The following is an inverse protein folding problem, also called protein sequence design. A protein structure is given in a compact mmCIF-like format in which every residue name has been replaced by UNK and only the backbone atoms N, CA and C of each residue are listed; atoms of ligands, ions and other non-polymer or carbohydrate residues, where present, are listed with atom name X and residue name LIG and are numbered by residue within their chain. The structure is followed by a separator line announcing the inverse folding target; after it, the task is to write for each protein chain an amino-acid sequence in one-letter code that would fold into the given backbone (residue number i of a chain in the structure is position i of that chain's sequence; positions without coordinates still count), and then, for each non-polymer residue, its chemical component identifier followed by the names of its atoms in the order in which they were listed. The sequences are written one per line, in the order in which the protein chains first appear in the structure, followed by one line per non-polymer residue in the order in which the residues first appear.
data_IF_009294628246
#
_entry.id   IF_009294628246
#
_cell.length_a   1.000
_cell.length_b   1.000
_cell.length_c   1.000
_cell.angle_alpha   90.00
_cell.angle_beta   90.00
_cell.angle_gamma   90.00
#
_symmetry.space_group_name_H-M   'P 1'
#
loop_
_entity.id
_entity.type
_entity.pdbx_description
1 polymer ?
#
# COMPACT_ATOMS: atom_id res chain seq x y z
N UNK A 1 9.65 -7.40 -3.12
CA UNK A 1 9.26 -7.25 -3.99
C UNK A 1 9.55 -8.01 -5.22
N UNK A 2 10.91 -7.39 -5.61
CA UNK A 2 12.22 -7.74 -6.48
C UNK A 2 12.46 -9.02 -6.72
N UNK A 3 12.34 -10.29 -5.79
CA UNK A 3 12.15 -11.50 -5.83
C UNK A 3 10.76 -12.43 -6.48
N UNK A 4 9.61 -11.78 -6.16
CA UNK A 4 8.49 -11.76 -6.87
C UNK A 4 8.35 -11.78 -8.43
N UNK A 5 9.10 -10.41 -8.88
CA UNK A 5 9.12 -10.02 -10.52
C UNK A 5 10.03 -10.82 -11.36
N UNK A 6 10.84 -11.13 -10.41
CA UNK A 6 12.27 -12.64 -10.67
C UNK A 6 11.66 -13.95 -11.15
N UNK A 7 10.90 -14.35 -10.22
CA UNK A 7 10.25 -15.60 -9.70
C UNK A 7 8.87 -15.55 -11.28
N UNK A 8 8.33 -14.80 -11.53
CA UNK A 8 7.44 -14.25 -12.44
C UNK A 8 8.08 -14.17 -13.57
N UNK A 9 9.26 -13.61 -13.84
CA UNK A 9 9.77 -13.90 -15.06
C UNK A 9 10.41 -14.78 -15.82
N UNK A 10 11.07 -15.98 -14.63
CA UNK A 10 11.35 -17.42 -14.66
C UNK A 10 10.27 -18.43 -15.48
N UNK A 11 9.32 -18.52 -14.58
CA UNK A 11 7.84 -19.23 -14.43
C UNK A 11 7.02 -18.98 -15.59
N UNK A 12 6.66 -17.53 -15.99
CA UNK A 12 5.71 -17.15 -16.59
C UNK A 12 6.26 -16.94 -18.12
N UNK A 13 7.27 -15.96 -18.16
CA UNK A 13 7.86 -15.26 -19.37
C UNK A 13 8.88 -16.18 -20.19
N UNK A 14 9.53 -17.29 -19.15
CA UNK A 14 10.14 -17.82 -19.65
C UNK A 14 11.51 -17.63 -19.47
N UNK A 15 12.20 -16.80 -18.80
CA UNK A 15 13.60 -15.91 -19.06
C UNK A 15 14.01 -16.79 -17.52
N UNK A 16 14.57 -18.24 -17.41
CA UNK A 16 14.83 -19.30 -16.88
C UNK A 16 16.39 -18.45 -16.36
N UNK A 17 17.35 -17.75 -16.86
CA UNK A 17 18.50 -16.68 -16.17
C UNK A 17 17.73 -15.43 -15.69
N UNK A 18 16.12 -14.98 -15.66
CA UNK A 18 15.90 -13.84 -15.00
C UNK A 18 16.43 -13.89 -13.38
N UNK A 19 17.44 -12.93 -12.79
CA UNK A 19 17.92 -12.33 -12.08
C UNK A 19 17.95 -10.92 -11.73
N UNK A 20 18.36 -10.60 -10.51
CA UNK A 20 18.83 -9.57 -10.02
C UNK A 20 20.32 -9.17 -10.41
N UNK A 21 20.90 -8.06 -10.78
CA UNK A 21 21.96 -7.17 -11.19
C UNK A 21 22.99 -7.11 -9.89
N UNK A 22 22.32 -7.49 -8.58
CA UNK A 22 23.07 -7.38 -7.86
C UNK A 22 23.37 -8.72 -7.17
N UNK A 23 23.47 -9.59 -7.70
CA UNK A 23 23.47 -10.94 -7.28
C UNK A 23 24.28 -11.92 -8.53
N UNK A 24 23.86 -11.47 -9.75
CA UNK A 24 23.97 -11.66 -11.22
C UNK A 24 24.49 -10.75 -12.05
N UNK A 25 25.34 -9.75 -12.34
CA UNK A 25 25.46 -8.46 -12.87
C UNK A 25 25.53 -8.84 -14.40
N UNK A 26 25.83 -10.45 -15.05
CA UNK A 26 25.48 -10.49 -16.12
C UNK A 26 24.87 -10.75 -16.53
N UNK A 27 23.67 -11.51 -15.97
CA UNK A 27 22.41 -12.12 -16.45
C UNK A 27 21.99 -11.38 -18.08
N UNK A 28 21.64 -12.82 -18.64
CA UNK A 28 21.05 -12.10 -20.41
C UNK A 28 19.75 -11.39 -20.18
N UNK A 29 18.91 -11.85 -18.69
CA UNK A 29 17.19 -11.12 -18.39
C UNK A 29 17.11 -10.70 -17.16
N UNK A 30 18.45 -8.83 -17.23
CA UNK A 30 18.28 -7.98 -15.55
C UNK A 30 17.34 -7.68 -15.78
N UNK A 31 15.76 -8.16 -14.71
CA UNK A 31 14.80 -7.98 -13.93
C UNK A 31 14.80 -7.02 -13.14
N UNK A 32 15.67 -6.79 -12.27
CA UNK A 32 16.21 -5.86 -11.29
C UNK A 32 17.41 -5.45 -11.47
N UNK A 33 17.68 -3.83 -11.64
CA UNK A 33 18.80 -3.53 -11.57
C UNK A 33 18.97 -2.28 -10.97
N UNK A 34 20.45 -2.04 -10.99
CA UNK A 34 21.06 -0.64 -10.30
C UNK A 34 20.46 0.65 -10.51
N UNK A 35 19.71 1.14 -9.83
CA UNK A 35 18.81 2.48 -10.17
C UNK A 35 19.17 3.60 -9.34
N UNK A 36 20.12 4.25 -8.47
CA UNK A 36 20.72 5.48 -7.47
C UNK A 36 19.83 5.92 -7.63
N UNK A 37 19.42 6.75 -6.78
CA UNK A 37 18.99 8.55 -6.67
C UNK A 37 20.26 9.40 -6.73
N UNK A 38 20.50 10.29 -7.44
CA UNK A 38 21.43 11.24 -7.91
C UNK A 38 22.59 11.03 -8.87
N UNK A 39 23.88 11.36 -8.74
CA UNK A 39 24.83 10.71 -9.65
C UNK A 39 25.57 9.55 -9.45
N UNK A 40 25.41 8.76 -10.77
CA UNK A 40 26.51 7.72 -10.79
C UNK A 40 28.14 8.10 -10.57
N UNK A 41 28.32 9.54 -10.95
CA UNK A 41 30.27 9.64 -11.13
C UNK A 41 30.43 9.87 -10.00
N UNK A 42 29.98 10.66 -8.91
CA UNK A 42 30.27 10.70 -7.14
C UNK A 42 30.02 9.86 -6.85
N UNK A 43 31.71 8.84 -6.40
CA UNK A 43 31.60 7.74 -5.36
C UNK A 43 30.02 7.26 -4.53
N UNK A 44 29.68 6.20 -5.16
CA UNK A 44 28.60 5.49 -5.21
C UNK A 44 27.26 6.45 -5.16
N UNK A 45 26.47 5.97 -6.53
CA UNK A 45 25.01 6.09 -6.17
C UNK A 45 24.44 6.14 -5.06
N UNK A 46 23.32 6.88 -4.37
CA UNK A 46 23.03 7.05 -3.49
C UNK A 46 21.74 6.55 -2.97
N UNK A 47 21.69 5.69 -2.07
CA UNK A 47 20.48 4.77 -1.49
C UNK A 47 19.00 5.35 -1.67
N UNK A 48 18.04 5.02 -2.28
CA UNK A 48 16.80 5.22 -2.04
C UNK A 48 16.31 5.10 -0.26
N UNK A 49 16.30 6.38 0.13
CA UNK A 49 15.97 6.36 1.69
C UNK A 49 15.00 6.91 1.74
N UNK A 50 14.37 7.26 2.98
CA UNK A 50 13.04 7.97 4.18
C UNK A 50 12.02 8.09 3.43
N UNK A 51 11.03 8.87 3.71
CA UNK A 51 10.20 8.83 3.18
C UNK A 51 9.79 9.35 1.83
N UNK A 52 9.11 8.23 1.08
CA UNK A 52 8.80 8.90 -0.57
C UNK A 52 7.25 8.50 -0.74
N UNK A 53 6.64 9.32 -1.96
CA UNK A 53 5.37 9.08 -2.04
C UNK A 53 5.36 8.14 -3.59
N UNK A 54 4.14 6.68 -3.19
CA UNK A 54 4.09 6.37 -4.07
C UNK A 54 2.47 6.30 -4.63
N UNK A 55 2.61 6.58 -6.40
CA UNK A 55 0.90 6.89 -6.80
C UNK A 55 0.42 5.95 -7.12
N UNK A 56 -0.82 5.33 -6.91
CA UNK A 56 -1.40 4.44 -7.42
C UNK A 56 -1.70 5.01 -9.01
N UNK A 57 -1.79 3.71 -9.79
CA UNK A 57 -1.51 3.68 -11.30
C UNK A 57 -3.33 3.39 -11.72
N UNK A 58 -3.58 2.38 -10.89
CA UNK A 58 -4.56 1.59 -10.91
C UNK A 58 -5.68 1.79 -9.86
N UNK A 59 -6.71 2.68 -9.90
CA UNK A 59 -7.90 3.26 -9.28
C UNK A 59 -8.35 2.37 -7.79
N UNK A 60 -8.90 1.05 -8.77
CA UNK A 60 -8.99 -0.51 -7.85
C UNK A 60 -8.77 -1.36 -7.39
N UNK A 61 -7.33 -1.28 -7.32
CA UNK A 61 -6.36 -2.19 -6.92
C UNK A 61 -6.25 -2.79 -5.72
N UNK A 62 -5.80 -3.65 -5.23
CA UNK A 62 -6.61 -4.29 -3.74
C UNK A 62 -5.61 -3.57 -2.60
N UNK A 63 -4.66 -2.89 -3.19
CA UNK A 63 -3.57 -1.75 -2.16
C UNK A 63 -4.44 -0.66 -1.58
N UNK A 64 -4.68 -0.05 -3.38
CA UNK A 64 -5.28 1.39 -3.33
C UNK A 64 -6.71 1.04 -1.96
N UNK A 65 -6.95 0.39 -2.21
CA UNK A 65 -8.83 0.02 -1.67
C UNK A 65 -8.45 -0.15 0.18
N UNK A 66 -7.47 -0.91 -0.27
CA UNK A 66 -6.81 -1.21 1.41
C UNK A 66 -6.06 0.29 1.96
N UNK A 67 -5.73 0.88 1.53
CA UNK A 67 -5.10 2.72 1.86
C UNK A 67 -6.22 3.83 1.71
N UNK A 68 -7.42 2.90 1.41
CA UNK A 68 -9.21 3.88 1.87
C UNK A 68 -8.71 4.86 0.31
N UNK A 69 -8.51 4.28 -0.71
CA UNK A 69 -9.22 4.76 -2.24
C UNK A 69 -8.30 5.97 -2.24
N UNK A 70 -6.85 5.88 -1.55
CA UNK A 70 -5.97 6.90 -1.57
C UNK A 70 -5.48 6.59 -3.00
N UNK A 71 -5.33 8.44 -3.54
CA UNK A 71 -4.09 8.41 -4.72
C UNK A 71 -2.50 7.98 -4.64
N UNK A 72 -2.62 8.49 -3.79
CA UNK A 72 -1.15 8.06 -3.14
C UNK A 72 -0.48 7.76 -1.82
N UNK A 73 0.29 7.07 -1.20
CA UNK A 73 0.57 6.98 -0.14
C UNK A 73 2.48 7.45 0.03
N UNK A 74 2.38 7.73 1.81
CA UNK A 74 3.71 8.13 1.78
C UNK A 74 4.73 6.97 2.30
N UNK A 75 5.45 6.25 2.05
CA UNK A 75 5.94 5.11 3.21
C UNK A 75 7.67 5.31 3.08
N UNK A 76 7.88 4.83 3.77
CA UNK A 76 9.41 4.28 4.19
C UNK A 76 10.28 3.68 3.48
N UNK A 77 11.10 4.09 2.29
CA UNK A 77 12.22 3.45 1.66
C UNK A 77 13.26 3.27 1.87
N UNK A 78 13.98 2.13 1.55
CA UNK A 78 15.52 1.93 2.18
C UNK A 78 16.08 0.42 1.20
N UNK A 79 16.07 1.36 0.15
CA UNK A 79 16.82 -0.12 -0.91
C UNK A 79 17.35 0.77 -2.39
N UNK A 80 18.01 0.54 -3.45
CA UNK A 80 18.79 0.64 -4.01
C UNK A 80 18.69 -0.07 -5.58
N UNK A 81 18.09 -1.25 -6.22
CA UNK A 81 17.76 -1.57 -6.97
C UNK A 81 16.56 -1.93 -7.15
N UNK A 82 16.00 -1.13 -8.32
CA UNK A 82 14.60 -1.56 -8.87
C UNK A 82 14.23 -2.40 -9.92
N UNK A 83 12.88 -2.51 -10.43
CA UNK A 83 12.31 -3.26 -11.32
C UNK A 83 13.02 -2.68 -12.58
N UNK A 84 13.85 -3.27 -13.82
CA UNK A 84 14.50 -3.28 -14.94
C UNK A 84 13.13 -2.32 -15.83
N UNK A 85 13.15 -1.01 -16.23
CA UNK A 85 12.17 -0.31 -16.89
C UNK A 85 11.89 -0.68 -18.43
N UNK A 86 12.48 -1.74 -19.05
CA UNK A 86 12.61 -1.88 -20.12
C UNK A 86 12.16 -3.49 -20.39
N UNK A 87 11.53 -3.83 -19.00
CA UNK A 87 11.00 -5.43 -18.91
C UNK A 87 9.71 -5.09 -18.46
N UNK A 88 9.07 -3.96 -17.74
CA UNK A 88 8.35 -3.68 -17.30
C UNK A 88 6.49 -4.04 -18.58
N UNK A 89 6.94 -3.47 -19.64
CA UNK A 89 5.88 -3.49 -20.28
C UNK A 89 5.16 -5.43 -20.64
N UNK A 90 6.42 -6.00 -20.75
CA UNK A 90 6.33 -7.56 -21.15
C UNK A 90 5.85 -8.41 -19.73
N UNK A 91 6.26 -7.62 -18.58
CA UNK A 91 6.32 -8.21 -17.03
C UNK A 91 4.32 -7.75 -17.30
N UNK A 92 4.00 -6.72 -17.42
CA UNK A 92 2.34 -6.40 -17.43
C UNK A 92 1.43 -7.17 -18.02
N UNK A 93 2.03 -7.16 -19.37
CA UNK A 93 0.91 -7.95 -20.54
C UNK A 93 1.11 -9.41 -20.22
N UNK A 94 1.90 -10.25 -19.45
CA UNK A 94 1.92 -11.37 -19.18
C UNK A 94 0.79 -11.36 -17.56
N UNK A 95 0.55 -10.88 -17.00
CA UNK A 95 -0.36 -10.13 -15.60
C UNK A 95 -0.26 -10.03 -15.07
N UNK A 96 1.30 -9.78 -14.21
CA UNK A 96 1.84 -9.30 -13.48
C UNK A 96 1.74 -7.66 -13.24
N UNK A 97 0.66 -6.90 -12.33
CA UNK A 97 0.83 -5.58 -12.69
C UNK A 97 1.24 -4.54 -11.72
N UNK A 98 2.10 -4.02 -12.41
CA UNK A 98 2.50 -2.34 -11.67
C UNK A 98 1.57 -1.70 -10.87
N UNK A 99 1.05 -1.26 -9.84
CA UNK A 99 0.14 -0.85 -9.65
C UNK A 99 0.28 0.54 -8.58
N UNK A 100 1.52 0.62 -8.57
CA UNK A 100 1.65 1.73 -7.46
C UNK A 100 3.41 2.28 -8.35
N UNK A 101 3.58 3.61 -8.29
CA UNK A 101 4.80 3.71 -8.99
C UNK A 101 5.39 5.09 -8.30
N UNK A 102 6.83 5.70 -8.39
CA UNK A 102 7.31 6.80 -8.08
C UNK A 102 6.42 8.06 -8.63
N UNK A 103 6.73 9.51 -7.96
CA UNK A 103 6.56 10.25 -9.11
C UNK A 103 6.94 10.40 -10.32
N UNK A 104 8.07 9.92 -10.85
CA UNK A 104 8.72 9.63 -11.92
C UNK A 104 7.86 8.87 -12.87
N UNK A 105 7.25 8.00 -12.05
CA UNK A 105 6.73 6.76 -13.43
C UNK A 105 7.80 5.80 -13.51
N UNK A 106 8.61 6.16 -13.49
CA UNK A 106 9.87 5.23 -13.51
C UNK A 106 10.65 3.92 -12.75
N UNK A 107 9.69 3.99 -11.55
CA UNK A 107 10.21 3.39 -10.32
C UNK A 107 8.90 2.82 -10.01
N UNK A 108 8.91 1.22 -10.08
CA UNK A 108 7.91 0.46 -9.47
C UNK A 108 7.80 -0.24 -8.37
N UNK A 109 6.59 0.39 -7.61
CA UNK A 109 6.73 -0.01 -5.74
C UNK A 109 5.95 -0.39 -5.35
N UNK A 110 4.99 -1.32 -6.08
CA UNK A 110 3.42 -1.94 -5.69
C UNK A 110 3.59 -2.97 -7.20
N UNK A 111 3.21 -4.19 -6.78
CA UNK A 111 2.98 -5.31 -7.81
C UNK A 111 1.44 -6.09 -7.06
N UNK A 112 1.03 -6.25 -7.92
CA UNK A 112 -0.06 -6.89 -7.46
C UNK A 112 -0.63 -8.51 -8.94
N UNK A 113 -1.23 -9.61 -8.32
CA UNK A 113 -0.76 -10.61 -9.76
C UNK A 113 -2.26 -10.93 -9.76
N UNK A 114 -2.80 -10.25 -10.88
CA UNK A 114 -4.34 -10.92 -11.15
C UNK A 114 -4.92 -12.11 -10.83
N UNK A 115 -6.13 -12.41 -10.40
CA UNK A 115 -6.81 -13.28 -10.29
C UNK A 115 -6.21 -14.32 -9.06
N UNK A 116 -5.09 -13.70 -8.23
CA UNK A 116 -4.74 -14.88 -7.05
C UNK A 116 -6.10 -13.68 -5.74
N UNK A 117 -6.18 -14.60 -5.16
CA UNK A 117 -7.05 -13.90 -3.78
C UNK A 117 -6.09 -12.80 -3.13
N UNK A 118 -4.89 -12.84 -2.78
CA UNK A 118 -3.69 -12.05 -2.31
C UNK A 118 -2.67 -11.98 -2.57
N UNK A 119 -2.01 -11.26 -3.86
CA UNK A 119 -0.66 -10.92 -4.10
C UNK A 119 -0.72 -9.79 -4.44
N UNK A 120 0.50 -9.43 -3.20
CA UNK A 120 0.65 -8.09 -3.32
C UNK A 120 2.87 -7.83 -2.90
N UNK A 121 3.85 -7.17 -3.70
CA UNK A 121 4.58 -6.80 -3.02
C UNK A 121 5.13 -5.74 -2.88
N UNK A 122 6.08 -4.96 -2.50
CA UNK A 122 6.24 -3.48 -2.12
C UNK A 122 7.41 -3.22 -2.20
N UNK A 123 8.09 -2.23 -2.44
CA UNK A 123 9.84 -1.64 -2.38
C UNK A 123 9.78 -1.18 -1.11
N UNK A 124 8.73 -0.64 -0.47
CA UNK A 124 8.83 0.23 0.70
C UNK A 124 8.77 -0.65 2.20
N UNK A 125 8.66 -0.08 3.38
CA UNK A 125 8.58 -0.64 4.79
C UNK A 125 7.73 -0.89 4.91
N UNK A 126 6.64 -1.31 4.96
CA UNK A 126 4.84 -0.86 5.27
C UNK A 126 4.98 -1.22 7.07
N UNK A 127 5.96 -2.10 7.54
CA UNK A 127 6.16 -2.48 8.96
C UNK A 127 6.34 -0.56 9.92
N UNK A 128 7.03 0.03 9.15
CA UNK A 128 7.37 1.08 9.54
C UNK A 128 5.88 2.33 10.35
N UNK A 129 5.31 2.09 9.07
CA UNK A 129 3.98 2.77 9.57
C UNK A 129 2.74 2.42 10.79
N UNK A 130 3.00 0.41 10.88
CA UNK A 130 2.16 -0.25 11.74
C UNK A 130 2.14 0.72 12.99
N UNK A 131 1.43 0.69 13.55
CA UNK A 131 0.74 1.58 15.29
C UNK A 131 -0.37 0.16 15.84
N UNK A 132 0.00 0.03 17.13
CA UNK A 132 -1.21 -0.20 18.27
C UNK A 132 -2.87 0.64 17.57
N UNK A 133 -3.62 0.16 17.23
CA UNK A 133 -5.06 0.61 16.30
C UNK A 133 -4.96 1.26 15.14
N UNK A 134 -3.91 1.09 14.55
CA UNK A 134 -3.39 1.45 12.85
C UNK A 134 -2.82 0.39 12.38
N UNK A 135 -3.19 -1.36 12.30
CA UNK A 135 -2.08 -1.79 11.32
C UNK A 135 -1.73 -1.36 10.12
N UNK A 136 -0.80 -1.39 9.69
CA UNK A 136 -0.51 -1.62 7.92
C UNK A 136 -1.29 -2.62 7.17
N UNK A 137 -1.74 -1.51 6.42
CA UNK A 137 -3.06 -1.70 5.77
C UNK A 137 -2.96 -3.34 4.81
N UNK A 138 -1.26 -3.13 4.19
CA UNK A 138 -1.45 -5.00 3.65
C UNK A 138 -1.27 -5.81 4.40
N UNK A 139 -0.55 -5.09 5.39
CA UNK A 139 -0.67 -6.77 6.22
C UNK A 139 -1.96 -6.57 7.04
N UNK A 140 -2.97 -5.72 7.28
CA UNK A 140 -4.35 -6.23 7.23
C UNK A 140 -5.38 -6.68 6.30
N UNK A 141 -4.71 -6.51 5.13
CA UNK A 141 -5.28 -7.71 3.95
C UNK A 141 -4.53 -8.71 3.96
N UNK A 142 -2.99 -8.76 4.01
CA UNK A 142 -2.85 -10.10 4.41
C UNK A 142 -3.48 -11.27 5.27
N UNK A 143 -3.44 -10.76 6.50
CA UNK A 143 -4.32 -11.53 7.19
C UNK A 143 -6.12 -11.79 6.95
N UNK A 144 -6.65 -10.74 6.30
CA UNK A 144 -7.91 -10.37 6.13
C UNK A 144 -7.94 -12.13 5.29
N UNK A 145 -7.13 -11.78 3.61
CA UNK A 145 -6.87 -12.92 3.11
C UNK A 145 -7.14 -14.61 3.46
N UNK A 146 -6.35 -14.34 4.36
CA UNK A 146 -5.86 -15.90 5.33
C UNK A 146 -7.13 -15.86 6.02
N UNK A 147 -7.82 -15.09 6.46
CA UNK A 147 -9.43 -15.40 7.67
C UNK A 147 -10.12 -15.85 6.50
N UNK A 148 -10.25 -15.34 5.26
CA UNK A 148 -11.23 -15.75 4.09
C UNK A 148 -12.05 -14.29 4.25
N UNK A 149 -12.00 -13.34 4.35
CA UNK A 149 -12.38 -11.95 4.88
C UNK A 149 -12.03 -10.68 4.07
N UNK A 150 -11.39 -11.33 2.99
CA UNK A 150 -10.32 -9.76 1.99
C UNK A 150 -11.72 -8.94 1.88
N UNK A 151 -12.70 -9.69 1.36
CA UNK A 151 -13.74 -9.09 0.47
C UNK A 151 -14.42 -7.67 1.60
N UNK A 152 -14.76 -8.36 2.98
CA UNK A 152 -15.63 -7.09 3.70
C UNK A 152 -14.44 -6.18 3.91
N UNK A 153 -13.11 -6.46 4.02
CA UNK A 153 -12.47 -5.18 4.38
C UNK A 153 -12.34 -4.47 3.57
N UNK A 154 -12.28 -4.88 2.13
CA UNK A 154 -12.12 -4.17 0.58
C UNK A 154 -13.45 -3.26 0.83
N UNK A 155 -14.30 -3.75 0.83
CA UNK A 155 -15.86 -2.85 1.04
C UNK A 155 -15.56 -1.51 1.87
N UNK A 156 -15.27 -2.05 3.20
CA UNK A 156 -15.00 -1.53 4.51
C UNK A 156 -14.54 -0.62 4.34
N UNK A 157 -13.41 -0.22 4.16
CA UNK A 157 -12.30 0.77 3.22
C UNK A 157 -12.50 1.73 2.85
N UNK A 158 -13.68 1.20 1.84
CA UNK A 158 -13.64 2.83 0.85
C UNK A 158 -15.09 3.18 1.36
N UNK A 159 -15.93 3.19 2.42
CA UNK A 159 -16.80 4.10 3.26
C UNK A 159 -16.33 5.34 4.22
N UNK A 160 -15.31 4.78 4.62
CA UNK A 160 -14.36 5.79 5.48
C UNK A 160 -14.85 7.18 4.93
N UNK A 161 -14.65 7.57 3.50
CA UNK A 161 -14.41 8.53 2.88
C UNK A 161 -15.94 9.12 2.81
N UNK A 162 -16.78 8.47 3.20
CA UNK A 162 -18.64 9.01 2.38
C UNK A 162 -18.91 9.92 4.17
N UNK A 163 -17.87 9.86 5.09
CA UNK A 163 -18.96 10.53 6.55
C UNK A 163 -18.29 12.40 6.01
N UNK A 164 -19.67 12.80 4.96
CA UNK A 164 -19.33 14.58 4.97
C UNK A 164 -19.93 15.06 6.58
N UNK A 165 -18.71 15.54 6.77
CA UNK A 165 -18.62 16.70 7.94
C UNK A 165 -19.91 17.90 7.40
N UNK A 166 -20.95 17.81 7.73
CA UNK A 166 -21.84 18.84 7.28
C UNK A 166 -21.67 19.62 9.03
N UNK A 167 -21.02 20.99 8.93
CA UNK A 167 -20.74 22.17 9.33
C UNK A 167 -22.35 23.01 9.73
N UNK A 168 -23.49 22.08 10.31
CA UNK A 168 -24.66 23.53 10.93
C UNK A 168 -23.98 24.46 11.68
N UNK A 169 -23.53 25.43 10.97
CA UNK A 169 -23.68 26.90 12.12
C UNK A 169 -24.56 27.17 12.89
N UNK A 170 -24.44 27.99 13.68
CA UNK A 170 -24.88 28.43 15.34
C UNK A 170 -26.06 29.36 14.49
N UNK A 171 -27.84 29.43 15.06
CA UNK A 171 -28.53 29.40 15.26
C UNK A 171 -29.84 29.46 15.73
N UNK A 172 -30.37 30.67 16.77
CA UNK A 172 -30.63 30.91 18.03
C UNK A 172 -31.88 29.94 18.43
N UNK A 173 -32.47 29.77 19.57
CA UNK A 173 -33.42 29.13 19.97
C UNK A 173 -34.96 29.02 19.56
N UNK A 174 -35.55 27.74 19.66
CA UNK A 174 -37.11 27.86 20.35
C UNK A 174 -37.26 26.35 21.00
N UNK A 175 -37.48 26.15 22.30
CA UNK A 175 -37.56 24.82 23.07
C UNK A 175 -39.03 24.24 22.51
N UNK A 176 -39.01 22.61 22.54
CA UNK A 176 -40.54 22.09 23.03
C UNK A 176 -39.91 21.05 23.76
N UNK A 177 -40.30 21.25 25.49
CA UNK A 177 -40.11 20.17 26.14
C UNK A 177 -40.83 18.52 25.84
N UNK A 178 -40.66 17.11 26.00
CA UNK A 178 -41.53 16.18 25.96
C UNK A 178 -40.52 15.35 27.16
N UNK A 179 -41.28 15.06 28.12
CA UNK A 179 -40.98 14.46 29.21
C UNK A 179 -41.12 13.15 28.84
N UNK A 180 -40.49 11.90 29.35
CA UNK A 180 -41.28 10.62 30.15
C UNK A 180 -39.68 9.93 29.65
N UNK A 181 -38.84 9.34 30.61
CA UNK A 181 -39.41 8.98 32.55
C UNK A 181 -39.10 7.70 32.32
N UNK A 182 -38.03 7.38 32.95
CA UNK A 182 -37.09 6.07 34.05
C UNK A 182 -36.27 6.75 34.87
N UNK A 183 -36.24 6.40 36.22
CA UNK A 183 -35.83 6.40 37.34
C UNK A 183 -34.96 5.22 38.02
N UNK A 184 -33.85 5.63 37.94
CA UNK A 184 -33.14 4.36 38.67
C UNK A 184 -32.03 5.17 39.74
N UNK A 185 -32.50 5.34 41.02
CA UNK A 185 -31.97 5.43 42.31
C UNK A 185 -31.21 4.47 42.45
N UNK A 186 -29.64 4.81 42.84
CA UNK A 186 -28.74 4.12 43.71
C UNK A 186 -28.05 4.95 44.31
N UNK A 187 -28.90 4.83 45.98
CA UNK A 187 -28.06 5.65 47.15
C UNK A 187 -26.80 5.36 47.38
N UNK A 188 -26.62 7.07 48.02
CA UNK A 188 -25.46 7.45 49.09
C UNK A 188 -24.04 6.67 49.60
N UNK A 189 -23.46 7.02 49.94
CA UNK A 189 -22.14 7.27 50.99
C UNK A 189 -21.18 8.09 50.78
N UNK A 190 -20.81 9.52 50.69
CA UNK A 190 -20.57 10.11 51.84
C UNK A 190 -19.03 9.97 52.18
N UNK A 191 -18.48 11.27 51.80
CA UNK A 191 -17.31 11.80 52.35
C UNK A 191 -16.34 11.40 53.17
N UNK A 192 -14.83 11.51 52.68
CA UNK A 192 -13.88 12.44 53.06
C UNK A 192 -12.88 12.28 52.10
#
# INVERSE_FOLDING_TARGET
MQLAVVEFARSILGFEDANSTEFEPETPSPCVIFMPEGSTTHMGGTMRLGSRRTYFQVPDCKSAKLYGNAKFVDERHRHRYEVNPDMIQEIENAGLSFVGKDETGRRMEIVELQNHPYFVGVQFHPEFKSRPGKPSALFLGLIAAASGCLEAVLQASGKVSKVSTTRVANGAATGKVYQNGNVYSNGNGLHH
#
